data_IF_587724292564
#
_entry.id   IF_587724292564
#
_cell.length_a   1.000
_cell.length_b   1.000
_cell.length_c   1.000
_cell.angle_alpha   90.00
_cell.angle_beta   90.00
_cell.angle_gamma   90.00
#
_symmetry.space_group_name_H-M   'P 1'
#
loop_
_entity.id
_entity.type
_entity.pdbx_description
1 polymer ?
#
# COMPACT_ATOMS: atom_id res chain seq x y z
N UNK A 1 -63.60 -67.16 39.18
CA UNK A 1 -62.73 -67.54 38.00
C UNK A 1 -62.83 -66.49 37.23
N UNK A 2 -62.19 -65.26 37.11
CA UNK A 2 -61.08 -64.60 36.44
C UNK A 2 -60.90 -64.93 34.89
N UNK A 3 -61.27 -64.01 34.01
CA UNK A 3 -60.66 -62.90 33.65
C UNK A 3 -59.31 -63.17 32.71
N UNK A 4 -59.31 -62.08 31.55
CA UNK A 4 -57.95 -62.21 30.74
C UNK A 4 -58.15 -61.28 29.77
N UNK A 5 -57.56 -59.88 29.79
CA UNK A 5 -58.06 -59.09 28.75
C UNK A 5 -56.22 -59.20 27.88
N UNK A 6 -56.15 -58.50 26.91
CA UNK A 6 -54.59 -57.94 26.15
C UNK A 6 -55.33 -57.41 24.80
N UNK A 7 -55.26 -55.85 25.34
CA UNK A 7 -55.03 -55.01 24.12
C UNK A 7 -53.80 -54.60 23.78
N UNK A 8 -53.40 -54.14 22.37
CA UNK A 8 -52.03 -53.93 22.05
C UNK A 8 -52.31 -52.18 21.38
N UNK A 9 -51.97 -51.83 22.22
CA UNK A 9 -51.23 -50.27 21.94
C UNK A 9 -49.97 -50.30 21.11
N UNK A 10 -50.24 -49.63 20.01
CA UNK A 10 -48.68 -49.43 19.42
C UNK A 10 -48.30 -48.21 19.52
N UNK A 11 -47.17 -47.67 20.33
CA UNK A 11 -46.38 -46.27 20.20
C UNK A 11 -45.74 -46.12 19.19
N UNK A 12 -46.19 -44.95 18.22
CA UNK A 12 -44.94 -45.01 17.36
C UNK A 12 -44.26 -43.76 18.13
N UNK A 13 -42.99 -43.74 18.14
CA UNK A 13 -42.15 -43.03 18.28
C UNK A 13 -41.76 -42.05 17.29
N UNK A 14 -42.59 -40.95 17.26
CA UNK A 14 -42.00 -39.78 16.53
C UNK A 14 -40.51 -38.54 16.53
N UNK A 15 -39.59 -39.01 15.98
CA UNK A 15 -38.87 -38.47 16.30
C UNK A 15 -38.85 -37.39 15.26
N UNK A 16 -39.07 -36.31 15.50
CA UNK A 16 -38.88 -34.73 15.10
C UNK A 16 -37.64 -34.20 15.03
N UNK A 17 -36.74 -34.10 13.17
CA UNK A 17 -36.11 -33.56 12.77
C UNK A 17 -36.17 -32.02 13.28
N UNK A 18 -35.75 -31.30 13.89
CA UNK A 18 -36.01 -29.46 13.69
C UNK A 18 -34.85 -29.43 12.81
N UNK A 19 -35.03 -29.45 11.15
CA UNK A 19 -33.99 -28.93 10.21
C UNK A 19 -34.35 -26.82 10.66
N UNK A 20 -32.88 -26.77 11.67
CA UNK A 20 -32.88 -24.90 11.21
C UNK A 20 -32.26 -24.83 10.15
N UNK A 21 -32.94 -24.06 9.74
CA UNK A 21 -32.45 -23.12 8.44
C UNK A 21 -31.51 -22.56 8.34
N UNK A 22 -30.02 -22.38 8.18
CA UNK A 22 -29.48 -21.29 7.76
C UNK A 22 -29.99 -20.31 6.93
N UNK A 23 -30.35 -18.97 7.00
CA UNK A 23 -30.24 -18.13 5.99
C UNK A 23 -28.76 -17.61 5.37
N UNK A 24 -28.63 -17.81 4.52
CA UNK A 24 -27.31 -17.05 3.51
C UNK A 24 -27.79 -15.70 3.43
N UNK A 25 -27.42 -14.71 3.80
CA UNK A 25 -27.54 -13.28 2.82
C UNK A 25 -26.37 -12.52 2.32
N UNK A 26 -26.50 -12.14 1.03
CA UNK A 26 -25.12 -11.68 0.68
C UNK A 26 -25.77 -10.47 -0.01
N UNK A 27 -24.89 -9.08 0.88
CA UNK A 27 -24.51 -7.94 0.53
C UNK A 27 -24.24 -7.77 -0.60
N UNK A 28 -24.96 -7.47 -1.53
CA UNK A 28 -24.16 -7.31 -3.31
C UNK A 28 -25.15 -6.75 -4.02
N UNK A 29 -25.54 -5.66 -3.85
CA UNK A 29 -25.73 -5.01 -5.12
C UNK A 29 -25.22 -4.04 -5.71
N UNK A 30 -24.13 -5.03 -6.87
CA UNK A 30 -23.21 -4.02 -7.59
C UNK A 30 -23.81 -2.83 -8.78
N UNK A 31 -23.73 -1.20 -8.18
CA UNK A 31 -23.52 -0.44 -9.22
C UNK A 31 -22.25 0.21 -8.66
N UNK A 32 -21.85 0.59 -9.84
CA UNK A 32 -20.37 0.83 -10.12
C UNK A 32 -20.34 2.10 -10.42
N UNK A 33 -19.45 2.89 -9.72
CA UNK A 33 -18.82 4.43 -10.09
C UNK A 33 -19.39 5.40 -8.69
N UNK A 34 -18.67 5.97 -8.14
CA UNK A 34 -18.27 6.92 -7.37
C UNK A 34 -16.87 7.32 -6.69
N UNK A 35 -15.83 8.23 -7.74
CA UNK A 35 -15.18 8.70 -7.27
C UNK A 35 -15.02 9.90 -6.24
N UNK A 36 -14.27 9.33 -5.24
CA UNK A 36 -14.51 9.86 -3.72
C UNK A 36 -13.25 10.98 -3.58
N UNK A 37 -13.54 12.27 -3.20
CA UNK A 37 -12.12 12.96 -3.20
C UNK A 37 -12.11 12.97 -1.50
N UNK A 38 -10.27 13.46 -1.21
CA UNK A 38 -9.42 13.16 -0.32
C UNK A 38 -9.70 14.41 0.46
N UNK A 39 -10.02 14.71 1.92
CA UNK A 39 -9.56 15.83 3.37
C UNK A 39 -8.38 15.70 3.32
N UNK A 40 -7.52 16.64 3.95
CA UNK A 40 -6.43 17.28 3.87
C UNK A 40 -6.40 16.94 5.55
N UNK A 41 -5.15 16.12 6.07
CA UNK A 41 -4.93 16.22 7.24
C UNK A 41 -3.39 16.97 7.72
N UNK A 42 -3.43 17.89 8.34
CA UNK A 42 -2.38 18.37 9.14
C UNK A 42 -1.96 17.99 10.56
N UNK A 43 -0.12 17.64 10.08
CA UNK A 43 0.54 16.92 11.03
C UNK A 43 1.51 18.16 10.85
N UNK A 44 1.80 18.33 12.32
CA UNK A 44 3.23 19.04 12.88
C UNK A 44 3.99 17.69 13.86
N UNK A 45 4.98 18.83 13.52
CA UNK A 45 6.58 18.09 14.56
C UNK A 45 7.52 18.58 13.60
N UNK A 46 9.28 18.55 14.50
CA UNK A 46 9.02 18.93 15.85
C UNK A 46 10.85 18.98 15.48
N UNK A 47 11.19 20.04 15.62
CA UNK A 47 12.91 20.15 15.78
C UNK A 47 13.47 19.31 16.68
N UNK A 48 14.89 18.77 16.04
CA UNK A 48 15.86 18.32 16.67
C UNK A 48 17.44 18.70 16.08
N UNK A 49 17.89 19.34 17.59
CA UNK A 49 19.23 20.00 17.39
C UNK A 49 20.39 18.78 18.00
N UNK A 50 21.41 18.89 16.79
CA UNK A 50 22.49 17.62 17.07
C UNK A 50 23.97 18.41 16.51
N UNK A 51 24.48 19.04 17.82
CA UNK A 51 26.25 19.51 17.83
C UNK A 51 26.89 18.26 17.90
N UNK A 52 27.81 18.11 16.76
CA UNK A 52 29.08 16.75 16.98
C UNK A 52 30.47 17.88 17.38
N UNK A 53 31.26 17.60 17.55
CA UNK A 53 32.33 18.63 17.80
C UNK A 53 33.64 17.52 17.53
N UNK A 54 34.77 17.28 17.18
CA UNK A 54 36.20 16.93 17.86
C UNK A 54 36.56 15.83 16.87
N UNK A 55 38.19 15.70 16.65
CA UNK A 55 38.61 14.65 15.53
C UNK A 55 40.04 14.94 15.13
N UNK A 56 41.16 16.03 16.09
CA UNK A 56 42.52 16.09 15.24
C UNK A 56 43.16 14.94 15.26
N UNK A 57 43.83 14.60 14.05
CA UNK A 57 44.62 13.90 13.48
C UNK A 57 45.89 14.78 12.65
N UNK A 58 46.97 14.63 13.59
CA UNK A 58 48.36 15.18 13.36
C UNK A 58 49.46 14.13 12.24
N UNK A 59 49.93 15.04 11.40
CA UNK A 59 50.54 13.80 10.17
C UNK A 59 51.64 15.18 9.60
N UNK A 60 52.77 14.74 9.86
CA UNK A 60 54.47 16.08 9.32
C UNK A 60 54.44 15.02 8.42
N UNK A 61 55.13 16.02 7.17
CA UNK A 61 55.48 15.21 6.44
C UNK A 61 55.73 16.21 5.01
N UNK A 62 56.65 17.31 5.59
CA UNK A 62 57.61 17.99 4.35
C UNK A 62 57.58 17.84 2.95
N UNK A 63 57.00 19.09 2.29
CA UNK A 63 58.39 19.41 1.00
C UNK A 63 58.02 20.80 1.06
N UNK A 64 59.15 21.10 0.15
CA UNK A 64 59.37 22.70 0.48
C UNK A 64 59.15 22.88 -1.40
N UNK A 65 58.29 23.86 -1.75
CA UNK A 65 58.17 24.84 -2.57
C UNK A 65 57.17 26.08 -2.66
N UNK A 66 57.67 27.21 -2.57
CA UNK A 66 57.63 28.32 -3.30
C UNK A 66 55.90 29.00 -2.99
N UNK A 67 56.28 30.54 -2.48
CA UNK A 67 55.03 31.65 -2.34
C UNK A 67 54.74 31.80 -3.40
N UNK A 68 53.36 31.15 -3.09
CA UNK A 68 52.34 31.92 -3.81
C UNK A 68 50.74 31.53 -3.30
N UNK A 69 50.05 31.70 -2.71
CA UNK A 69 48.47 31.54 -1.80
C UNK A 69 47.93 30.56 -2.51
N UNK A 70 48.32 28.95 -2.92
CA UNK A 70 47.36 28.53 -3.50
C UNK A 70 46.41 28.08 -2.11
N UNK A 71 44.77 28.44 -2.17
CA UNK A 71 43.78 27.76 -1.99
C UNK A 71 44.23 26.66 -1.04
N UNK A 72 44.18 26.20 -0.04
CA UNK A 72 44.23 24.70 0.56
C UNK A 72 42.78 24.14 -0.23
N UNK A 73 43.53 23.34 -1.10
CA UNK A 73 42.64 22.03 -1.78
C UNK A 73 41.63 21.66 -0.47
N UNK A 74 40.14 22.05 -0.81
CA UNK A 74 39.15 21.22 0.12
C UNK A 74 39.41 20.29 -0.72
N UNK A 75 39.62 19.01 0.10
CA UNK A 75 39.84 17.57 -0.40
C UNK A 75 38.04 17.65 -0.32
N UNK A 76 37.92 17.81 -1.63
CA UNK A 76 36.55 17.35 -2.12
C UNK A 76 36.87 15.82 -2.76
N UNK A 77 37.49 15.26 -2.05
CA UNK A 77 37.50 13.54 -2.16
C UNK A 77 36.33 13.35 -3.28
N UNK A 78 36.02 12.52 -4.25
CA UNK A 78 35.12 12.00 -4.85
C UNK A 78 33.77 11.29 -3.69
N UNK A 79 34.12 10.83 -2.87
CA UNK A 79 33.83 10.26 -1.46
C UNK A 79 32.73 11.16 -0.48
N UNK A 80 33.75 12.59 -0.52
CA UNK A 80 32.56 13.54 -0.03
C UNK A 80 31.11 13.78 -0.07
N UNK A 81 31.22 13.88 -1.90
CA UNK A 81 29.62 14.10 -2.40
C UNK A 81 29.08 12.61 -2.16
N UNK A 82 29.40 11.74 -2.55
CA UNK A 82 28.31 10.46 -1.72
C UNK A 82 28.11 10.79 -0.71
N UNK A 83 28.90 10.95 0.23
CA UNK A 83 28.63 10.99 1.34
C UNK A 83 26.85 12.17 1.44
N UNK A 84 26.69 12.62 0.78
CA UNK A 84 25.49 13.92 1.25
C UNK A 84 24.08 13.36 0.10
N UNK A 85 24.77 12.99 -0.83
CA UNK A 85 24.00 12.63 -1.40
C UNK A 85 24.14 11.38 -2.45
N UNK A 86 24.50 10.06 -1.78
CA UNK A 86 24.53 8.40 -2.06
C UNK A 86 24.15 7.98 -3.22
N UNK A 87 24.67 7.23 -4.32
CA UNK A 87 23.70 6.34 -5.05
C UNK A 87 22.83 5.63 -4.35
N UNK A 88 21.56 5.51 -4.93
CA UNK A 88 20.59 4.40 -4.66
C UNK A 88 21.46 3.18 -4.14
N UNK A 89 21.07 3.06 -2.94
CA UNK A 89 21.65 1.13 -2.51
C UNK A 89 20.57 0.48 -2.98
N UNK A 90 21.26 -0.64 -3.41
CA UNK A 90 20.75 -1.47 -3.34
C UNK A 90 20.34 -2.44 -3.45
N UNK A 91 19.08 -3.26 -2.71
CA UNK A 91 18.67 -4.13 -1.53
C UNK A 91 18.25 -5.08 -2.28
N UNK A 92 18.51 -5.34 -3.73
CA UNK A 92 17.64 -6.85 -4.61
C UNK A 92 18.94 -7.45 -4.09
N UNK A 93 18.17 -8.93 -3.94
CA UNK A 93 18.43 -10.19 -3.83
C UNK A 93 19.93 -10.27 -5.03
N UNK A 94 19.98 -9.68 -5.85
CA UNK A 94 21.18 -9.66 -7.07
C UNK A 94 22.70 -9.72 -6.82
N UNK A 95 22.77 -9.02 -5.11
CA UNK A 95 23.95 -8.87 -4.99
C UNK A 95 25.02 -7.93 -5.35
N UNK A 96 24.23 -7.19 -6.44
CA UNK A 96 25.08 -6.44 -7.20
C UNK A 96 25.18 -5.03 -6.25
N UNK A 97 26.72 -4.82 -6.23
CA UNK A 97 26.38 -2.91 -5.82
C UNK A 97 25.85 -2.41 -6.79
N UNK A 98 25.33 -1.13 -6.62
CA UNK A 98 24.68 0.03 -7.51
C UNK A 98 25.79 0.50 -8.10
N UNK A 99 25.36 0.49 -9.73
CA UNK A 99 26.84 1.21 -9.99
C UNK A 99 26.95 2.70 -9.96
N UNK A 100 28.23 3.23 -9.02
CA UNK A 100 28.73 4.60 -8.87
C UNK A 100 28.43 5.26 -9.91
N UNK A 101 27.51 6.69 -10.06
CA UNK A 101 27.37 7.36 -10.92
C UNK A 101 28.78 7.76 -11.55
N UNK A 102 28.93 8.28 -12.91
CA UNK A 102 30.25 8.71 -13.47
C UNK A 102 30.21 10.33 -13.21
N UNK A 103 31.28 10.99 -13.85
CA UNK A 103 31.04 12.50 -13.65
C UNK A 103 32.09 12.97 -12.26
N UNK A 104 31.90 14.14 -12.04
CA UNK A 104 32.32 14.64 -10.87
C UNK A 104 31.66 14.70 -9.80
N UNK A 105 31.95 15.57 -8.46
CA UNK A 105 30.86 16.02 -7.62
C UNK A 105 30.08 17.05 -8.57
N UNK A 106 30.77 18.03 -9.24
CA UNK A 106 30.05 19.11 -9.42
C UNK A 106 29.74 18.93 -10.93
N UNK A 107 29.78 18.34 -11.57
CA UNK A 107 28.74 17.14 -13.03
C UNK A 107 28.70 15.70 -12.64
N UNK A 108 28.08 15.25 -12.13
CA UNK A 108 27.66 14.09 -11.63
C UNK A 108 26.97 13.76 -13.37
N UNK A 109 27.27 12.58 -14.05
CA UNK A 109 26.68 11.90 -15.17
C UNK A 109 25.39 12.05 -15.10
N UNK A 110 24.70 11.31 -14.14
CA UNK A 110 23.24 11.10 -14.37
C UNK A 110 22.27 11.98 -13.70
N UNK A 111 22.97 12.93 -13.64
CA UNK A 111 21.66 14.27 -13.34
C UNK A 111 22.08 15.77 -14.35
N UNK A 112 22.94 15.70 -14.99
CA UNK A 112 23.20 16.38 -16.08
C UNK A 112 22.62 17.83 -15.50
N UNK A 113 23.31 18.13 -14.82
CA UNK A 113 23.42 19.70 -13.97
C UNK A 113 23.73 21.05 -15.07
N UNK A 114 22.79 21.93 -14.71
CA UNK A 114 23.34 23.00 -15.84
C UNK A 114 24.79 23.79 -15.64
N UNK A 115 25.56 23.70 -16.87
CA UNK A 115 26.96 23.91 -16.87
C UNK A 115 27.65 22.87 -17.13
N UNK A 116 27.68 21.68 -16.56
CA UNK A 116 28.12 20.58 -17.14
C UNK A 116 28.06 20.24 -18.41
N UNK A 117 29.74 19.93 -19.20
CA UNK A 117 29.75 19.21 -20.27
C UNK A 117 28.33 18.32 -20.44
N UNK A 118 28.43 18.39 -22.23
CA UNK A 118 27.30 17.66 -23.42
C UNK A 118 27.76 16.98 -24.03
N UNK A 119 27.41 16.14 -24.71
CA UNK A 119 27.77 15.55 -26.02
C UNK A 119 27.98 16.09 -27.02
N UNK A 120 26.87 16.49 -27.54
CA UNK A 120 26.38 17.32 -28.64
C UNK A 120 25.47 18.40 -28.56
N UNK A 121 25.79 19.64 -29.42
CA UNK A 121 24.75 20.51 -29.44
C UNK A 121 23.45 20.12 -29.59
N UNK A 122 22.38 20.24 -28.71
CA UNK A 122 20.77 19.96 -29.05
C UNK A 122 20.34 18.56 -28.56
N UNK A 123 21.07 18.23 -28.03
CA UNK A 123 21.19 16.74 -27.03
C UNK A 123 20.07 16.79 -26.10
N UNK A 124 19.16 15.77 -26.17
CA UNK A 124 18.56 16.21 -24.64
C UNK A 124 18.75 14.88 -23.89
N UNK A 125 18.79 15.02 -22.26
CA UNK A 125 18.58 14.12 -21.14
C UNK A 125 17.58 15.03 -20.34
N UNK A 126 17.50 13.56 -19.66
CA UNK A 126 16.70 13.37 -17.95
C UNK A 126 18.03 14.61 -17.12
N UNK A 127 17.41 15.29 -16.34
CA UNK A 127 17.93 15.87 -15.51
C UNK A 127 17.26 15.73 -13.67
N UNK A 128 17.81 15.79 -12.79
CA UNK A 128 17.40 15.65 -11.63
C UNK A 128 18.12 16.76 -10.72
N UNK A 129 17.67 18.24 -10.31
CA UNK A 129 18.38 19.09 -9.32
C UNK A 129 18.14 18.71 -8.11
N UNK A 130 17.03 17.46 -7.66
CA UNK A 130 17.02 17.07 -5.95
C UNK A 130 18.36 16.08 -5.87
N UNK A 131 18.30 15.26 -4.75
CA UNK A 131 18.76 14.52 -3.75
C UNK A 131 18.54 12.80 -4.88
N UNK A 132 19.11 12.24 -5.25
CA UNK A 132 19.12 10.87 -5.94
C UNK A 132 17.85 9.50 -5.09
N UNK A 133 17.83 10.38 -3.76
CA UNK A 133 17.28 9.00 -2.77
C UNK A 133 15.73 9.78 -3.39
N UNK A 134 15.49 10.57 -3.54
CA UNK A 134 14.12 11.15 -4.44
C UNK A 134 13.50 11.25 -5.60
N UNK A 135 14.00 10.93 -6.54
CA UNK A 135 14.48 10.91 -7.44
C UNK A 135 13.54 9.59 -8.47
N UNK A 136 12.59 10.07 -9.13
CA UNK A 136 11.48 9.24 -10.34
C UNK A 136 10.92 8.72 -9.13
N UNK A 137 10.69 8.74 -7.69
CA UNK A 137 9.81 8.39 -6.89
C UNK A 137 8.70 9.30 -6.43
N UNK A 138 7.13 8.99 -6.33
CA UNK A 138 6.19 9.68 -6.18
C UNK A 138 6.23 10.76 -7.35
N UNK A 139 5.64 12.32 -6.67
CA UNK A 139 5.81 13.28 -7.91
C UNK A 139 7.42 13.69 -8.28
N UNK A 140 8.12 13.33 -7.90
CA UNK A 140 9.48 13.39 -7.54
C UNK A 140 9.39 12.94 -9.14
N UNK A 141 9.97 13.68 -10.45
CA UNK A 141 9.75 13.27 -11.79
C UNK A 141 11.11 14.07 -12.36
N UNK A 142 11.70 13.43 -13.10
CA UNK A 142 13.30 14.06 -13.68
C UNK A 142 12.45 14.99 -14.90
N UNK A 143 13.01 16.50 -14.93
CA UNK A 143 12.86 17.24 -16.22
C UNK A 143 13.78 17.10 -16.93
N UNK A 144 13.80 17.91 -18.34
CA UNK A 144 14.67 17.50 -19.42
C UNK A 144 15.55 18.37 -19.26
N UNK A 145 16.73 18.27 -20.13
CA UNK A 145 17.92 19.30 -20.31
C UNK A 145 18.06 19.22 -21.51
N UNK A 146 18.52 20.51 -22.34
CA UNK A 146 18.96 20.41 -23.54
C UNK A 146 20.31 20.78 -23.63
N UNK A 147 21.42 21.09 -24.25
CA UNK A 147 22.20 20.84 -24.48
C UNK A 147 23.08 21.70 -25.58
N UNK A 148 23.57 22.63 -24.76
CA UNK A 148 23.30 24.26 -25.62
C UNK A 148 24.86 24.69 -25.49
N UNK A 149 25.45 25.98 -26.63
CA UNK A 149 26.56 26.52 -27.15
C UNK A 149 27.08 27.23 -25.57
N UNK A 150 27.88 27.00 -24.84
CA UNK A 150 28.53 27.84 -23.84
C UNK A 150 29.70 28.76 -24.18
N UNK A 151 29.51 29.70 -25.21
CA UNK A 151 30.47 30.64 -25.67
C UNK A 151 31.00 29.64 -27.38
N UNK A 152 32.15 30.45 -27.60
CA UNK A 152 32.62 30.04 -28.88
C UNK A 152 33.05 28.46 -28.94
N UNK A 153 33.16 27.51 -27.81
CA UNK A 153 34.05 26.18 -27.95
C UNK A 153 33.39 25.05 -27.30
N UNK A 154 32.95 25.52 -26.45
CA UNK A 154 32.41 24.91 -25.33
C UNK A 154 30.29 24.33 -25.41
N UNK A 155 30.46 22.87 -24.97
CA UNK A 155 28.82 22.72 -24.79
C UNK A 155 28.66 22.84 -23.21
N UNK A 156 27.39 22.59 -22.86
CA UNK A 156 27.09 22.40 -21.60
C UNK A 156 25.44 22.40 -21.73
N UNK A 157 24.99 21.65 -20.44
CA UNK A 157 23.54 20.96 -20.34
C UNK A 157 22.91 22.58 -19.95
N UNK A 158 21.52 23.14 -20.32
CA UNK A 158 21.15 24.30 -20.27
C UNK A 158 20.05 23.62 -19.46
N UNK A 159 19.27 24.73 -18.75
CA UNK A 159 18.33 24.55 -17.23
C UNK A 159 17.67 23.49 -17.69
N UNK A 160 17.34 22.13 -16.17
CA UNK A 160 16.57 21.44 -16.10
C UNK A 160 15.13 21.70 -15.79
N UNK A 161 14.35 21.94 -17.10
CA UNK A 161 13.18 22.42 -17.31
C UNK A 161 12.28 20.80 -17.32
N UNK A 162 11.27 20.97 -16.23
CA UNK A 162 9.54 20.07 -16.03
C UNK A 162 9.72 19.15 -14.92
N UNK A 163 11.16 19.32 -14.27
CA UNK A 163 10.61 18.63 -13.03
C UNK A 163 9.72 19.06 -12.26
N UNK A 164 9.60 17.55 -11.35
CA UNK A 164 8.71 17.71 -10.48
C UNK A 164 8.68 17.51 -8.96
N UNK A 165 7.85 17.52 -7.73
CA UNK A 165 7.91 17.19 -6.28
C UNK A 165 8.59 18.06 -5.41
N UNK A 166 9.59 19.09 -6.32
CA UNK A 166 10.83 19.63 -5.35
C UNK A 166 10.52 21.00 -5.71
N UNK A 167 11.55 21.85 -4.86
CA UNK A 167 11.35 23.36 -5.27
C UNK A 167 12.33 23.90 -5.12
N UNK A 168 12.86 25.18 -5.75
CA UNK A 168 14.07 25.97 -5.63
C UNK A 168 14.11 26.65 -4.13
N UNK A 169 14.31 26.73 -3.33
CA UNK A 169 16.52 26.48 -3.15
C UNK A 169 16.62 25.52 -3.13
N UNK A 170 16.03 24.73 -2.06
CA UNK A 170 16.21 23.30 -1.66
C UNK A 170 16.53 22.43 -2.13
N UNK A 171 15.57 22.34 -2.93
CA UNK A 171 15.36 21.13 -4.15
C UNK A 171 14.92 19.55 -3.40
N UNK A 172 14.14 19.67 -2.02
CA UNK A 172 13.88 18.87 -1.67
C UNK A 172 11.95 19.39 -1.57
N UNK A 173 11.59 17.48 -1.22
CA UNK A 173 10.03 17.98 -0.86
C UNK A 173 9.41 19.12 -0.11
N UNK A 174 8.47 19.43 -0.05
CA UNK A 174 7.86 19.90 0.79
C UNK A 174 7.84 19.49 2.42
N UNK A 175 8.15 20.22 3.42
CA UNK A 175 8.16 19.26 4.82
C UNK A 175 7.31 18.62 5.22
N UNK A 176 6.81 17.39 5.65
CA UNK A 176 5.91 16.86 5.85
C UNK A 176 4.86 15.99 5.02
N UNK A 177 5.46 16.56 3.42
CA UNK A 177 4.50 16.00 2.06
C UNK A 177 4.51 14.02 2.68
N UNK A 178 3.37 13.90 2.32
CA UNK A 178 2.66 12.36 2.57
C UNK A 178 2.06 12.35 1.23
N UNK A 179 1.49 10.86 1.31
CA UNK A 179 1.14 10.73 0.02
C UNK A 179 1.18 10.95 -1.43
N UNK A 180 0.74 11.17 -2.13
CA UNK A 180 0.83 11.74 -3.96
C UNK A 180 1.99 12.95 -3.31
N UNK A 181 2.15 13.62 -2.69
CA UNK A 181 2.91 14.69 -2.26
C UNK A 181 4.36 14.16 -2.04
N UNK A 182 4.75 12.89 -1.55
CA UNK A 182 6.06 12.42 -1.15
C UNK A 182 6.73 12.30 -2.43
N UNK A 183 8.04 11.92 -2.11
CA UNK A 183 9.07 11.43 -2.95
C UNK A 183 9.31 10.14 -2.29
N UNK A 184 8.62 9.30 -2.06
CA UNK A 184 8.67 8.25 -1.05
C UNK A 184 8.59 6.94 -2.10
N UNK A 185 8.56 5.61 -1.73
CA UNK A 185 7.95 4.26 -2.13
C UNK A 185 6.84 4.68 -1.89
N UNK A 186 5.96 4.25 -2.37
CA UNK A 186 4.07 4.30 -2.39
C UNK A 186 3.61 5.70 -2.09
N UNK A 187 3.98 6.41 -2.50
CA UNK A 187 3.90 7.82 -2.67
C UNK A 187 2.48 7.56 -3.98
N UNK A 188 2.76 7.03 -4.74
CA UNK A 188 1.66 7.13 -5.98
C UNK A 188 1.43 5.53 -6.12
N UNK A 189 0.40 5.47 -6.85
CA UNK A 189 -0.42 4.18 -7.33
C UNK A 189 -1.67 4.21 -7.19
N UNK A 190 -2.25 2.00 -6.85
CA UNK A 190 -2.86 1.66 -6.65
C UNK A 190 -2.92 0.55 -6.34
N UNK A 191 -3.53 -0.22 -4.90
CA UNK A 191 -3.49 -1.80 -5.22
C UNK A 191 -5.19 -2.06 -5.39
N UNK A 192 -5.59 -2.62 -6.68
CA UNK A 192 -7.38 -2.64 -6.92
C UNK A 192 -7.41 -4.15 -6.55
N UNK A 193 -8.42 -4.81 -5.53
CA UNK A 193 -8.67 -5.65 -5.19
C UNK A 193 -10.16 -6.10 -5.52
N UNK A 194 -10.41 -6.83 -6.29
CA UNK A 194 -11.71 -7.23 -7.44
C UNK A 194 -12.98 -7.44 -6.15
N UNK A 195 -12.57 -8.06 -5.11
CA UNK A 195 -13.65 -8.19 -4.18
C UNK A 195 -13.18 -8.32 -2.93
N UNK A 196 -14.13 -7.06 -1.76
CA UNK A 196 -13.99 -6.86 -0.68
C UNK A 196 -15.48 -7.43 0.45
N UNK A 197 -16.26 -8.25 -0.14
CA UNK A 197 -17.24 -8.72 0.39
C UNK A 197 -16.96 -9.52 1.31
N UNK A 198 -17.69 -9.40 2.37
CA UNK A 198 -17.80 -10.62 3.92
C UNK A 198 -18.94 -11.10 3.26
N UNK A 199 -19.07 -12.08 3.86
CA UNK A 199 -20.50 -12.78 4.54
C UNK A 199 -20.64 -13.12 5.70
N UNK A 200 -21.33 -13.28 6.30
CA UNK A 200 -22.10 -13.39 7.61
C UNK A 200 -22.98 -14.69 8.19
N UNK A 201 -22.63 -15.89 8.70
CA UNK A 201 -23.92 -16.73 8.71
C UNK A 201 -24.30 -16.68 9.68
N UNK A 202 -26.09 -17.00 10.34
CA UNK A 202 -26.90 -16.63 11.60
C UNK A 202 -27.11 -18.08 10.97
N UNK A 203 -27.64 -18.66 13.06
CA UNK A 203 -28.41 -19.67 13.43
C UNK A 203 -29.21 -18.66 14.38
N UNK A 204 -30.62 -18.51 13.70
CA UNK A 204 -31.59 -17.80 14.32
C UNK A 204 -31.23 -15.88 13.94
N UNK A 205 -30.98 -15.22 15.25
CA UNK A 205 -30.51 -13.74 15.59
C UNK A 205 -29.37 -14.04 15.50
N UNK A 206 -28.32 -14.78 16.14
CA UNK A 206 -26.90 -15.28 16.77
C UNK A 206 -25.90 -15.32 15.33
N UNK A 207 -25.13 -14.62 15.24
CA UNK A 207 -24.10 -14.67 13.97
C UNK A 207 -23.20 -15.70 14.34
N UNK A 208 -22.97 -16.64 13.59
CA UNK A 208 -21.89 -17.92 13.58
C UNK A 208 -20.61 -17.98 13.20
N UNK A 209 -20.60 -16.88 12.57
CA UNK A 209 -19.12 -16.84 12.15
C UNK A 209 -19.27 -16.06 10.69
N UNK A 210 -18.31 -15.44 10.16
CA UNK A 210 -17.90 -14.58 8.97
C UNK A 210 -17.07 -15.43 7.73
N UNK A 211 -16.91 -15.45 6.87
CA UNK A 211 -16.27 -16.02 6.03
C UNK A 211 -16.23 -14.91 4.44
N UNK A 212 -14.98 -15.03 3.76
CA UNK A 212 -14.98 -14.80 2.56
C UNK A 212 -15.93 -14.87 1.44
N UNK A 213 -16.68 -14.14 0.85
CA UNK A 213 -17.23 -14.33 0.04
C UNK A 213 -16.21 -15.31 -1.31
N UNK A 214 -17.12 -15.78 -2.33
CA UNK A 214 -16.23 -16.73 -3.31
C UNK A 214 -16.65 -15.55 -5.18
N UNK A 215 -15.78 -15.85 -5.69
CA UNK A 215 -15.93 -14.90 -7.46
C UNK A 215 -16.35 -16.34 -8.21
N UNK A 216 -17.42 -16.56 -8.44
CA UNK A 216 -17.69 -17.40 -10.00
C UNK A 216 -18.14 -16.52 -11.21
N UNK A 217 -18.45 -17.29 -12.33
CA UNK A 217 -18.86 -16.97 -13.69
C UNK A 217 -20.29 -15.97 -13.14
N UNK A 218 -20.76 -16.03 -12.29
CA UNK A 218 -22.13 -15.11 -11.65
C UNK A 218 -21.55 -13.93 -10.84
N UNK A 219 -20.91 -13.77 -10.22
CA UNK A 219 -20.25 -12.29 -9.83
C UNK A 219 -19.88 -13.31 -7.96
N UNK A 220 -20.06 -11.88 -7.05
CA UNK A 220 -19.45 -12.30 -5.83
C UNK A 220 -20.67 -13.47 -4.96
N UNK A 221 -20.48 -14.36 -4.41
CA UNK A 221 -21.65 -15.13 -3.53
C UNK A 221 -20.82 -15.38 -2.44
N UNK A 222 -21.90 -15.92 -1.59
CA UNK A 222 -21.13 -16.12 -0.13
C UNK A 222 -21.18 -18.26 -0.44
N UNK A 223 -20.30 -18.77 -0.09
CA UNK A 223 -19.80 -19.94 -0.36
C UNK A 223 -21.19 -20.84 0.72
N UNK A 224 -21.13 -21.80 0.06
CA UNK A 224 -21.98 -23.29 0.50
C UNK A 224 -21.66 -23.75 1.67
N UNK A 225 -22.17 -24.54 3.18
CA UNK A 225 -21.73 -25.20 3.56
C UNK A 225 -20.80 -26.43 3.60
N UNK A 226 -20.91 -26.78 2.15
CA UNK A 226 -20.25 -27.69 1.32
C UNK A 226 -19.00 -27.24 0.88
N UNK A 227 -18.67 -26.43 0.68
CA UNK A 227 -17.59 -25.42 0.05
C UNK A 227 -16.58 -24.72 1.27
N UNK A 228 -17.28 -24.73 2.68
CA UNK A 228 -16.55 -24.19 3.73
C UNK A 228 -17.27 -24.91 5.03
N UNK A 229 -16.10 -24.78 6.53
CA UNK A 229 -16.53 -25.52 7.35
C UNK A 229 -16.25 -24.83 8.65
N UNK A 230 -17.10 -24.13 9.03
CA UNK A 230 -17.10 -23.53 10.65
C UNK A 230 -16.51 -24.51 11.72
N UNK A 231 -16.63 -25.62 11.74
CA UNK A 231 -16.68 -26.58 12.78
C UNK A 231 -14.98 -26.97 12.93
N UNK A 232 -14.53 -26.74 11.73
CA UNK A 232 -13.20 -27.32 11.32
C UNK A 232 -12.37 -25.70 10.67
N UNK A 233 -12.65 -25.15 11.06
CA UNK A 233 -11.63 -23.51 10.15
C UNK A 233 -11.71 -23.82 9.33
N UNK A 234 -11.81 -24.60 8.32
CA UNK A 234 -11.74 -24.30 6.59
C UNK A 234 -12.26 -23.72 6.04
N UNK A 235 -11.52 -23.03 5.38
CA UNK A 235 -12.39 -21.64 4.42
C UNK A 235 -12.47 -22.12 2.80
N UNK A 236 -12.96 -21.50 2.21
CA UNK A 236 -13.15 -21.95 1.21
C UNK A 236 -12.47 -22.14 0.01
N UNK A 237 -12.05 -23.05 -0.84
CA UNK A 237 -10.72 -23.24 -1.59
C UNK A 237 -10.95 -21.85 -2.63
N UNK A 238 -11.61 -21.74 -3.27
CA UNK A 238 -11.49 -20.33 -4.30
C UNK A 238 -10.77 -19.22 -3.50
N UNK A 239 -10.21 -18.35 -4.30
CA UNK A 239 -9.64 -17.37 -3.95
C UNK A 239 -11.07 -16.54 -3.76
N UNK A 240 -10.45 -15.56 -2.59
CA UNK A 240 -11.25 -14.72 -1.89
C UNK A 240 -11.60 -13.45 -3.09
N UNK A 241 -9.77 -12.81 -3.83
CA UNK A 241 -10.33 -11.83 -4.66
C UNK A 241 -8.95 -11.86 -5.47
N UNK A 242 -8.52 -11.67 -6.97
CA UNK A 242 -8.15 -11.53 -7.85
C UNK A 242 -7.32 -10.26 -7.40
N UNK A 243 -6.24 -9.49 -7.67
CA UNK A 243 -5.84 -7.92 -7.12
C UNK A 243 -4.81 -7.97 -8.44
N UNK A 244 -4.68 -6.91 -8.28
CA UNK A 244 -3.16 -5.91 -9.14
C UNK A 244 -2.80 -5.03 -8.33
N UNK A 245 -1.55 -4.52 -8.33
CA UNK A 245 -0.97 -3.43 -8.02
C UNK A 245 -0.11 -2.93 -9.04
N UNK A 246 -0.30 -1.51 -8.53
CA UNK A 246 0.79 -0.62 -9.30
C UNK A 246 1.27 0.44 -8.06
N UNK A 247 2.70 0.38 -8.19
CA UNK A 247 2.78 1.21 -7.41
C UNK A 247 4.26 2.10 -8.17
N UNK A 248 5.03 2.96 -7.79
CA UNK A 248 5.93 4.01 -7.96
C UNK A 248 7.39 3.45 -7.58
N UNK A 249 7.49 2.22 -7.05
CA UNK A 249 9.17 1.58 -6.97
C UNK A 249 8.94 0.35 -7.12
N UNK A 250 9.83 -0.59 -7.25
CA UNK A 250 10.02 -2.01 -7.32
C UNK A 250 10.46 -2.27 -5.63
N UNK A 251 10.27 -3.45 -5.22
CA UNK A 251 10.60 -4.60 -4.30
C UNK A 251 9.82 -5.37 -3.85
N UNK A 252 10.11 -6.49 -2.55
CA UNK A 252 9.19 -6.90 -2.72
C UNK A 252 8.13 -6.42 -1.30
N UNK A 253 6.85 -6.74 -1.63
CA UNK A 253 5.68 -6.41 -0.55
C UNK A 253 5.14 -7.27 -0.16
N UNK A 254 4.03 -7.36 0.81
CA UNK A 254 3.18 -7.91 1.42
C UNK A 254 2.28 -7.18 1.78
N UNK A 255 1.00 -7.07 1.00
CA UNK A 255 0.17 -6.69 0.87
C UNK A 255 -1.41 -7.18 1.78
N UNK A 256 -1.61 -6.70 2.98
CA UNK A 256 -2.68 -7.00 3.97
C UNK A 256 -3.75 -6.07 3.67
N UNK A 257 -5.42 -6.87 3.36
CA UNK A 257 -6.29 -6.50 3.79
C UNK A 257 -6.88 -7.30 5.13
N UNK A 258 -7.58 -6.25 5.57
CA UNK A 258 -8.00 -6.42 7.08
C UNK A 258 -9.14 -6.00 7.25
N UNK A 259 -10.47 -6.65 7.84
CA UNK A 259 -11.44 -6.32 7.79
C UNK A 259 -12.05 -5.97 9.25
N UNK A 260 -12.19 -4.99 9.64
CA UNK A 260 -12.96 -4.88 10.93
C UNK A 260 -13.73 -4.21 11.77
N UNK A 261 -14.44 -4.59 12.56
CA UNK A 261 -15.74 -3.96 13.60
C UNK A 261 -15.51 -2.71 13.69
N UNK A 262 -16.93 -1.86 13.92
CA UNK A 262 -16.76 -0.68 14.76
C UNK A 262 -17.42 -1.02 15.83
N UNK A 263 -16.93 -0.71 17.26
CA UNK A 263 -16.97 -0.96 18.77
C UNK A 263 -18.74 -0.34 18.96
N UNK A 264 -18.56 0.49 17.92
CA UNK A 264 -20.57 1.13 18.37
C UNK A 264 -20.95 1.47 16.88
N UNK A 265 -22.31 1.25 16.92
CA UNK A 265 -23.13 1.76 15.91
C UNK A 265 -22.69 3.63 15.54
N UNK A 266 -22.37 3.70 14.34
CA UNK A 266 -22.61 4.99 14.03
C UNK A 266 -21.08 5.95 14.45
N UNK A 267 -20.09 5.15 14.87
CA UNK A 267 -18.43 5.68 15.34
C UNK A 267 -18.35 5.64 13.48
N UNK A 268 -17.42 7.15 13.48
CA UNK A 268 -16.99 6.79 12.29
C UNK A 268 -15.95 6.88 11.90
N UNK A 269 -14.75 6.92 13.24
CA UNK A 269 -13.77 6.77 12.97
C UNK A 269 -13.01 5.71 13.41
N UNK A 270 -11.86 4.59 12.15
CA UNK A 270 -11.38 3.40 12.51
C UNK A 270 -10.35 4.11 14.01
N UNK A 271 -10.38 2.95 14.99
CA UNK A 271 -9.33 2.70 16.07
C UNK A 271 -8.50 1.55 16.18
N UNK A 272 -7.73 1.65 16.62
CA UNK A 272 -6.37 0.70 16.42
C UNK A 272 -6.78 -0.72 18.06
N UNK A 273 -8.08 0.10 18.24
CA UNK A 273 -8.72 -1.25 19.59
C UNK A 273 -9.80 -1.62 18.35
N UNK A 274 -10.13 -1.36 17.57
CA UNK A 274 -11.19 -2.40 16.80
C UNK A 274 -10.90 -3.71 16.61
N UNK A 275 -12.29 -4.28 16.73
CA UNK A 275 -11.46 -5.88 16.75
C UNK A 275 -10.96 -6.07 15.29
N UNK A 276 -10.61 -7.31 14.89
CA UNK A 276 -9.99 -7.61 13.05
C UNK A 276 -11.30 -8.88 13.41
N UNK A 277 -12.25 -9.08 12.15
CA UNK A 277 -12.75 -10.58 11.90
C UNK A 277 -11.86 -10.98 11.15
N UNK A 278 -11.03 -10.93 10.21
CA UNK A 278 -9.57 -11.02 9.48
C UNK A 278 -8.90 -10.67 8.46
N UNK A 279 -7.92 -10.92 8.96
CA UNK A 279 -6.84 -10.32 7.98
C UNK A 279 -6.38 -11.57 6.74
N UNK A 280 -6.61 -10.97 5.28
CA UNK A 280 -5.65 -11.88 4.09
C UNK A 280 -4.82 -11.15 3.75
N UNK A 281 -3.37 -11.40 3.26
CA UNK A 281 -2.73 -11.04 2.68
C UNK A 281 -2.13 -11.31 1.37
N UNK A 282 -1.35 -10.86 0.68
CA UNK A 282 -0.54 -11.44 -0.76
C UNK A 282 0.97 -10.93 -0.40
N UNK A 283 1.38 -11.38 -1.11
CA UNK A 283 3.06 -10.62 -0.86
C UNK A 283 3.62 -11.63 -2.66
N UNK A 284 4.22 -10.10 -3.02
CA UNK A 284 5.20 -10.38 -4.14
C UNK A 284 6.49 -9.64 -4.17
N UNK A 285 7.28 -10.11 -5.37
CA UNK A 285 8.12 -8.77 -5.69
C UNK A 285 7.69 -8.23 -6.85
N UNK A 286 7.93 -7.00 -6.50
CA UNK A 286 6.90 -5.73 -7.98
C UNK A 286 8.13 -5.44 -8.49
N UNK A 287 7.63 -5.52 -9.68
CA UNK A 287 9.02 -5.20 -10.65
C UNK A 287 8.63 -4.20 -12.15
N UNK A 288 7.78 -3.82 -12.23
CA UNK A 288 6.99 -2.87 -13.01
C UNK A 288 7.07 -1.48 -12.83
N UNK A 289 8.05 -0.95 -11.94
CA UNK A 289 7.59 0.14 -11.39
C UNK A 289 7.81 1.67 -12.59
N UNK A 290 6.90 2.24 -12.86
CA UNK A 290 6.55 3.33 -13.55
C UNK A 290 6.73 2.82 -15.08
N UNK A 291 6.72 1.39 -15.92
CA UNK A 291 6.59 1.10 -17.20
C UNK A 291 6.91 -0.48 -16.74
N UNK A 292 5.81 -0.74 -17.57
CA UNK A 292 5.13 -2.23 -17.87
C UNK A 292 5.94 -2.45 -19.14
N UNK A 293 6.54 -3.51 -19.27
CA UNK A 293 6.87 -4.07 -20.67
C UNK A 293 6.92 -3.10 -21.91
N UNK A 294 6.04 -2.71 -22.04
CA UNK A 294 5.44 -1.79 -23.85
C UNK A 294 5.30 -0.35 -23.19
N UNK A 295 6.39 0.15 -22.43
CA UNK A 295 5.32 1.35 -21.74
C UNK A 295 4.42 1.88 -21.04
N UNK A 296 3.73 0.93 -20.94
CA UNK A 296 1.95 0.74 -20.33
C UNK A 296 2.49 1.21 -19.07
N UNK A 297 1.34 1.47 -18.36
CA UNK A 297 0.96 1.82 -17.12
C UNK A 297 1.91 -0.03 -16.18
N UNK A 298 2.45 0.31 -15.49
CA UNK A 298 3.14 -0.88 -14.86
C UNK A 298 2.29 -1.70 -13.55
N UNK A 299 1.22 -2.11 -14.14
CA UNK A 299 0.02 -2.55 -13.38
C UNK A 299 0.55 -4.48 -13.11
N UNK A 300 0.86 -4.83 -11.73
CA UNK A 300 0.91 -6.23 -11.76
C UNK A 300 0.39 -7.27 -11.25
N UNK A 301 -0.38 -8.30 -11.64
CA UNK A 301 -1.25 -9.10 -11.21
C UNK A 301 -0.33 -9.58 -9.67
N UNK A 302 -0.51 -9.34 -8.85
CA UNK A 302 -0.25 -10.30 -7.48
C UNK A 302 -0.98 -11.61 -7.17
N UNK A 303 -0.45 -12.56 -6.28
CA UNK A 303 -1.09 -13.78 -5.89
C UNK A 303 -2.87 -13.24 -5.32
N UNK A 304 -3.06 -14.13 -5.77
CA UNK A 304 -5.25 -14.05 -5.09
C UNK A 304 -4.65 -14.20 -3.86
N UNK A 305 -5.92 -13.17 -3.50
CA UNK A 305 -6.00 -13.29 -1.57
C UNK A 305 -7.08 -14.46 -1.51
N UNK A 306 -5.83 -15.32 -0.48
CA UNK A 306 -6.78 -17.03 0.12
C UNK A 306 -8.63 -16.24 0.61
N UNK A 307 -9.52 -17.33 0.35
CA UNK A 307 -10.35 -17.11 0.85
C UNK A 307 -10.05 -17.51 2.38
N UNK A 308 -10.99 -16.80 3.48
CA UNK A 308 -11.04 -16.63 4.76
C UNK A 308 -12.42 -17.16 5.71
N UNK A 309 -12.17 -17.97 6.73
CA UNK A 309 -13.00 -17.76 7.50
C UNK A 309 -12.62 -17.47 9.02
N UNK A 310 -13.74 -16.90 9.93
CA UNK A 310 -13.43 -17.09 11.57
C UNK A 310 -13.25 -18.21 11.77
N UNK A 311 -12.01 -18.35 12.43
CA UNK A 311 -11.83 -19.87 13.45
C UNK A 311 -11.57 -19.38 15.10
N UNK A 312 -11.79 -18.20 15.95
CA UNK A 312 -11.59 -17.81 17.50
C UNK A 312 -12.87 -17.80 17.16
N UNK A 313 -13.58 -18.08 18.88
CA UNK A 313 -14.47 -16.65 19.28
C UNK A 313 -14.40 -15.49 19.12
N UNK A 314 -13.00 -15.28 19.41
CA UNK A 314 -13.39 -13.64 19.37
C UNK A 314 -13.57 -13.09 18.23
N UNK A 315 -12.82 -13.63 16.95
CA UNK A 315 -13.13 -13.12 15.54
C UNK A 315 -14.87 -13.35 15.05
N UNK A 316 -15.75 -14.72 15.88
CA UNK A 316 -16.82 -14.58 15.40
C UNK A 316 -17.42 -13.79 16.56
N UNK A 317 -17.08 -13.60 17.48
CA UNK A 317 -17.74 -12.49 18.44
C UNK A 317 -17.61 -10.86 17.69
N UNK A 318 -16.48 -10.24 17.11
CA UNK A 318 -15.89 -9.39 16.15
C UNK A 318 -17.13 -9.71 14.68
N UNK A 319 -17.11 -10.66 14.28
CA UNK A 319 -17.96 -10.66 12.87
C UNK A 319 -19.60 -10.26 13.57
N UNK A 320 -19.84 -10.73 14.59
CA UNK A 320 -21.40 -10.50 15.11
C UNK A 320 -21.47 -9.05 15.53
N UNK A 321 -20.06 -8.23 15.87
CA UNK A 321 -20.16 -6.79 15.97
C UNK A 321 -20.42 -5.80 14.34
N UNK A 322 -19.08 -6.92 13.87
CA UNK A 322 -19.41 -6.37 12.21
C UNK A 322 -20.54 -6.36 11.46
N UNK A 323 -21.74 -7.22 11.53
CA UNK A 323 -23.00 -7.41 10.97
C UNK A 323 -23.85 -6.55 11.15
N UNK A 324 -23.47 -6.52 13.29
CA UNK A 324 -24.53 -5.58 13.66
C UNK A 324 -24.44 -3.83 13.74
N UNK A 325 -23.19 -3.46 13.05
CA UNK A 325 -22.86 -2.18 13.15
C UNK A 325 -22.14 -1.25 12.01
N UNK A 326 -21.63 -2.59 10.96
CA UNK A 326 -20.89 -2.32 10.05
C UNK A 326 -19.33 -2.28 10.76
N UNK A 327 -18.52 -1.70 9.78
CA UNK A 327 -17.07 -1.82 10.22
C UNK A 327 -16.35 -1.41 8.87
N UNK A 328 -15.12 -1.47 8.81
CA UNK A 328 -14.34 -0.92 7.78
C UNK A 328 -13.27 -1.82 7.06
N UNK A 329 -12.57 -1.78 6.25
CA UNK A 329 -11.64 -2.98 5.46
C UNK A 329 -10.61 -1.55 5.92
N UNK A 330 -9.33 -2.06 6.01
CA UNK A 330 -8.45 -1.67 6.12
C UNK A 330 -7.00 -2.15 4.78
N UNK A 331 -6.51 -1.66 4.35
CA UNK A 331 -5.56 -1.71 3.05
C UNK A 331 -3.39 -1.39 3.71
N UNK A 332 -2.92 -2.29 3.72
CA UNK A 332 -1.96 -2.06 4.53
C UNK A 332 -0.67 -2.90 3.47
N UNK A 333 0.40 -2.17 4.07
CA UNK A 333 1.79 -2.25 3.04
C UNK A 333 3.00 -3.05 3.95
N UNK A 334 3.51 -3.50 4.35
CA UNK A 334 4.48 -3.94 4.69
C UNK A 334 5.84 -4.61 3.33
N UNK A 335 7.35 -4.19 3.66
CA UNK A 335 7.93 -4.61 2.71
C UNK A 335 9.22 -3.45 2.76
N UNK A 336 10.00 -3.69 1.64
CA UNK A 336 11.52 -3.02 0.99
C UNK A 336 11.56 -2.87 -0.05
N UNK A 337 11.54 -2.06 -1.01
CA UNK A 337 12.31 -1.11 -1.97
C UNK A 337 13.52 -1.66 -2.65
N UNK A 338 13.54 -2.04 -4.11
CA UNK A 338 14.76 -2.00 -4.32
C UNK A 338 15.92 -1.29 -3.80
N UNK A 339 15.20 -0.33 -3.25
CA UNK A 339 16.16 1.19 -3.02
C UNK A 339 16.10 1.36 -1.95
N UNK A 340 16.36 0.44 -0.75
CA UNK A 340 16.07 -0.10 0.77
C UNK A 340 15.43 0.48 1.50
N UNK A 341 14.23 1.58 0.59
CA UNK A 341 13.07 1.96 1.67
C UNK A 341 12.06 1.29 2.14
N UNK A 342 12.20 0.97 3.62
CA UNK A 342 10.94 0.40 4.20
C UNK A 342 9.13 1.31 4.21
N UNK A 343 9.16 0.25 3.96
CA UNK A 343 7.34 0.74 3.52
C UNK A 343 6.54 0.06 4.54
N UNK A 344 6.16 0.61 5.33
CA UNK A 344 5.41 0.10 6.40
C UNK A 344 3.80 0.97 6.95
N UNK A 345 3.01 1.04 6.33
CA UNK A 345 1.76 1.77 6.26
C UNK A 345 0.32 1.08 6.28
N UNK A 346 -0.46 1.66 6.83
CA UNK A 346 -1.86 1.87 6.82
C UNK A 346 -2.14 2.93 5.74
N UNK A 347 -2.51 1.98 4.67
CA UNK A 347 -2.26 3.67 3.18
C UNK A 347 -3.78 3.99 2.71
N UNK A 348 -4.78 3.47 3.29
CA UNK A 348 -6.24 3.21 2.77
C UNK A 348 -7.52 2.40 3.80
N UNK A 349 -8.79 3.29 4.13
CA UNK A 349 -9.68 2.35 5.06
C UNK A 349 -10.64 3.05 4.04
N UNK A 350 -11.75 1.80 3.70
CA UNK A 350 -13.35 2.30 4.00
C UNK A 350 -14.64 1.38 4.31
N UNK A 351 -15.28 2.47 4.43
CA UNK A 351 -16.37 1.88 5.54
C UNK A 351 -17.28 0.81 4.39
N UNK A 352 -18.22 -0.11 5.78
CA UNK A 352 -18.43 -0.94 5.26
C UNK A 352 -19.99 -0.41 6.12
N UNK A 353 -21.41 -1.19 5.77
CA UNK A 353 -22.79 -1.02 6.12
C UNK A 353 -22.74 -1.77 6.61
N UNK A 354 -23.55 -1.23 7.89
CA UNK A 354 -24.53 -2.66 9.14
C UNK A 354 -25.55 -3.44 7.93
N UNK A 355 -25.19 -4.52 8.35
CA UNK A 355 -26.45 -5.62 7.80
C UNK A 355 -27.41 -5.04 7.17
N UNK A 356 -28.37 -4.32 8.50
CA UNK A 356 -29.28 -3.67 8.13
C UNK A 356 -29.99 -2.55 7.24
N UNK A 357 -28.86 -2.46 6.70
CA UNK A 357 -28.81 -1.38 5.39
C UNK A 357 -29.11 -2.04 4.18
N UNK A 358 -28.89 -3.53 4.24
CA UNK A 358 -29.68 -4.18 3.21
C UNK A 358 -31.01 -4.26 2.78
N UNK A 359 -31.73 -4.11 3.96
CA UNK A 359 -33.34 -3.94 3.53
C UNK A 359 -33.81 -2.40 3.22
N UNK A 360 -33.92 -2.45 1.88
CA UNK A 360 -34.52 -1.26 1.46
C UNK A 360 -35.39 -0.29 2.35
N UNK A 361 -36.11 -0.68 3.17
CA UNK A 361 -36.06 0.31 3.69
C UNK A 361 -35.57 0.80 4.91
N UNK A 362 -34.43 0.87 5.22
CA UNK A 362 -33.19 1.41 6.00
C UNK A 362 -32.25 1.71 5.40
N UNK A 363 -32.91 2.32 4.30
CA UNK A 363 -31.31 2.81 3.31
C UNK A 363 -31.58 4.40 3.72
N UNK A 364 -32.35 4.88 4.18
CA UNK A 364 -32.18 6.52 4.64
C UNK A 364 -31.92 6.48 6.07
N UNK A 365 -31.13 5.48 6.63
CA UNK A 365 -30.65 5.53 8.39
C UNK A 365 -29.44 6.36 7.84
N UNK A 366 -29.33 7.04 9.04
CA UNK A 366 -28.14 7.67 9.12
C UNK A 366 -26.99 6.96 8.68
N UNK A 367 -26.82 5.35 9.32
CA UNK A 367 -25.49 4.53 9.36
C UNK A 367 -25.80 3.93 8.01
N UNK A 368 -26.49 4.59 7.30
CA UNK A 368 -26.78 3.66 6.28
C UNK A 368 -25.99 4.39 4.22
N UNK A 369 -26.47 5.90 4.94
CA UNK A 369 -26.09 6.75 3.66
C UNK A 369 -24.48 7.26 3.22
N UNK A 370 -23.74 6.54 4.44
CA UNK A 370 -22.02 7.30 4.10
C UNK A 370 -21.18 5.95 4.16
N UNK A 371 -21.63 4.28 3.83
CA UNK A 371 -20.95 3.39 4.01
C UNK A 371 -21.07 2.56 2.36
N UNK A 372 -20.22 1.92 2.24
CA UNK A 372 -20.10 1.42 0.86
C UNK A 372 -20.48 -0.34 0.93
N UNK A 373 -20.87 -1.12 0.63
CA UNK A 373 -20.71 -2.55 -0.10
C UNK A 373 -19.64 -3.09 -0.25
N UNK A 374 -18.60 -2.03 -0.92
CA UNK A 374 -17.14 -2.90 -1.37
C UNK A 374 -16.79 -1.98 -2.78
N UNK A 375 -15.54 -1.26 -2.88
CA UNK A 375 -14.19 -1.75 -3.86
C UNK A 375 -13.18 -0.97 -3.96
N UNK A 376 -12.04 -1.21 -4.40
CA UNK A 376 -10.82 -0.33 -5.28
C UNK A 376 -10.42 0.69 -3.82
N UNK A 377 -8.88 1.08 -3.70
CA UNK A 377 -8.25 1.47 -3.20
C UNK A 377 -7.12 2.32 -3.53
N UNK A 378 -7.04 3.45 -3.73
CA UNK A 378 -5.81 4.78 -4.52
C UNK A 378 -5.32 4.87 -3.69
N UNK A 379 -3.76 4.67 -3.62
CA UNK A 379 -2.85 5.50 -2.92
C UNK A 379 -2.68 7.03 -2.78
#
# INVERSE_FOLDING_TARGET
MHRGRWARTALATGLVFVFSMATVQCSSTSDSAGSGGFANGSGNGGSGNGSGNGGSGNGSGGSIIDSGVTPTDANYSADAFFAEDPPPADCSDSGAQPMKPGGTPECPDDKNYKGCPCPTLGATAPCWPGKRKNRNKGLCKDGVTTCESTGELSLAWGECVGYQGISPPTFEPPPGATGKAACTCFSGGYWDVKNTSPCFYTSGSTVTGGVSTILDASGARCPTTQEMNFSTGTPPAQPFSPNTLKVDCNGYFKLCYTLKALSAQGAQKSSATDCAVTQVCTEAYYGMAGKGPNGTDGVQDMPDLPGWITKTSAETACAAQFYANGGYGEFSVDGTSDECDKVQKIFMTFDYCPFKCNDPANKNDPECVNCSNGSGAPF
#
